data_IF_425646219808
#
_entry.id   IF_425646219808
#
_cell.length_a   1.000
_cell.length_b   1.000
_cell.length_c   1.000
_cell.angle_alpha   90.00
_cell.angle_beta   90.00
_cell.angle_gamma   90.00
#
_symmetry.space_group_name_H-M   'P 1'
#
loop_
_entity.id
_entity.type
_entity.pdbx_description
1 polymer ?
#
# COMPACT_ATOMS: atom_id res chain seq x y z
N UNK A 1 -5.92 14.60 -10.48
CA UNK A 1 -6.61 14.61 -8.50
C UNK A 1 -5.12 15.27 -8.20
N UNK A 2 -5.49 16.05 -7.23
CA UNK A 2 -5.09 17.04 -6.37
C UNK A 2 -4.26 15.83 -5.26
N UNK A 3 -2.87 16.11 -5.34
CA UNK A 3 -1.77 15.34 -4.02
C UNK A 3 -2.57 14.86 -3.24
N UNK A 4 -3.14 15.99 -2.08
CA UNK A 4 -3.92 15.92 -1.08
C UNK A 4 -4.70 15.05 -1.12
N UNK A 5 -5.51 15.21 -1.81
CA UNK A 5 -6.96 14.01 -1.86
C UNK A 5 -6.28 12.76 -1.96
N UNK A 6 -5.45 12.64 -3.06
CA UNK A 6 -4.59 10.79 -3.12
C UNK A 6 -4.11 10.57 -1.72
N UNK A 7 -2.97 11.66 -1.68
CA UNK A 7 -2.51 11.07 0.14
C UNK A 7 -3.56 10.95 1.41
N UNK A 8 -4.84 11.51 1.50
CA UNK A 8 -5.92 11.42 2.33
C UNK A 8 -6.34 10.37 1.75
N UNK A 9 -6.80 9.79 0.63
CA UNK A 9 -7.11 8.70 0.32
C UNK A 9 -7.12 7.38 1.32
N UNK A 10 -5.20 7.31 0.51
CA UNK A 10 -4.19 6.47 1.00
C UNK A 10 -4.19 6.26 1.86
N UNK A 11 -4.05 7.29 2.87
CA UNK A 11 -3.79 7.08 4.40
C UNK A 11 -5.12 6.59 5.07
N UNK A 12 -6.65 6.79 4.59
CA UNK A 12 -7.51 6.20 5.06
C UNK A 12 -7.88 4.92 4.84
N UNK A 13 -7.60 4.26 3.70
CA UNK A 13 -7.16 2.91 3.42
C UNK A 13 -6.07 2.09 4.26
N UNK A 14 -4.86 2.66 4.39
CA UNK A 14 -4.02 2.17 5.38
C UNK A 14 -4.86 2.38 6.89
N UNK A 15 -5.39 2.61 7.39
CA UNK A 15 -5.73 2.43 8.27
C UNK A 15 -7.09 1.57 8.78
N UNK A 16 -8.03 1.74 8.01
CA UNK A 16 -8.51 0.28 7.57
C UNK A 16 -8.20 -0.71 7.49
N UNK A 17 -6.59 -0.86 6.75
CA UNK A 17 -6.01 -2.12 6.78
C UNK A 17 -5.72 -2.23 8.30
N UNK A 18 -5.24 -1.36 9.12
CA UNK A 18 -4.75 -1.46 10.04
C UNK A 18 -5.57 -1.61 11.43
N UNK A 19 -6.74 -1.03 10.96
CA UNK A 19 -8.29 -1.50 12.02
C UNK A 19 -8.46 -2.95 11.38
N UNK A 20 -9.10 -3.05 10.60
CA UNK A 20 -9.82 -4.37 9.91
C UNK A 20 -8.73 -5.79 10.29
N UNK A 21 -7.66 -5.47 9.65
CA UNK A 21 -6.83 -6.76 9.46
C UNK A 21 -5.57 -6.28 10.19
N UNK A 22 -5.71 -6.24 11.70
CA UNK A 22 -4.25 -6.27 12.11
C UNK A 22 -3.89 -7.58 12.86
N UNK A 23 -4.75 -8.30 12.90
CA UNK A 23 -4.43 -10.03 12.51
C UNK A 23 -2.97 -10.35 11.12
N UNK A 24 -3.09 -9.81 10.72
CA UNK A 24 -1.99 -9.53 9.30
C UNK A 24 -0.75 -9.79 9.83
N UNK A 25 -0.62 -8.57 10.92
CA UNK A 25 0.74 -8.28 11.12
C UNK A 25 1.10 -9.23 12.78
N UNK A 26 0.10 -9.74 12.99
CA UNK A 26 0.47 -10.55 14.24
C UNK A 26 0.45 -12.16 14.05
N UNK A 27 -0.04 -12.77 13.01
CA UNK A 27 -0.13 -13.92 12.67
C UNK A 27 1.40 -14.40 11.88
N UNK A 28 2.17 -14.19 12.69
CA UNK A 28 3.58 -14.33 12.44
C UNK A 28 3.56 -16.33 12.66
N UNK A 29 3.71 -17.13 11.49
CA UNK A 29 4.11 -18.62 11.21
C UNK A 29 5.49 -18.76 11.32
N UNK A 30 5.95 -20.19 12.12
CA UNK A 30 7.28 -20.36 12.40
C UNK A 30 8.43 -19.01 12.47
N UNK A 31 8.31 -17.65 13.18
CA UNK A 31 8.86 -16.59 12.71
C UNK A 31 8.65 -16.02 11.67
N UNK A 32 7.89 -15.93 10.87
CA UNK A 32 8.21 -15.56 9.45
C UNK A 32 6.96 -14.61 9.16
N UNK A 33 6.72 -12.92 9.08
CA UNK A 33 5.61 -12.72 8.92
C UNK A 33 5.08 -12.70 7.68
N UNK A 34 3.77 -12.46 7.57
CA UNK A 34 2.53 -12.90 6.56
C UNK A 34 3.14 -11.84 5.41
N UNK A 35 3.02 -12.48 4.05
CA UNK A 35 3.12 -11.83 2.72
C UNK A 35 3.03 -10.63 2.51
N UNK A 36 4.31 -10.12 1.85
CA UNK A 36 4.04 -8.28 1.25
C UNK A 36 2.23 -7.97 0.33
N UNK A 37 2.84 -9.26 -0.29
CA UNK A 37 1.62 -9.91 -1.31
C UNK A 37 0.38 -9.64 -0.67
N UNK A 38 0.11 -10.50 0.32
CA UNK A 38 -1.45 -10.03 1.29
C UNK A 38 -1.91 -9.19 1.38
N UNK A 39 -0.69 -8.43 1.98
CA UNK A 39 -1.11 -7.36 2.96
C UNK A 39 -0.96 -5.56 1.58
N UNK A 40 -0.57 -6.05 0.89
CA UNK A 40 -0.55 -5.38 -0.49
C UNK A 40 -1.77 -5.66 -0.92
N UNK A 41 -2.53 -6.97 -1.08
CA UNK A 41 -3.75 -7.24 -1.41
C UNK A 41 -5.33 -7.02 -0.25
N UNK A 42 -5.02 -6.49 0.62
CA UNK A 42 -5.68 -6.03 1.37
C UNK A 42 -5.77 -5.08 1.24
N UNK A 43 -4.62 -3.46 1.16
CA UNK A 43 -4.76 -2.53 1.16
C UNK A 43 -5.06 -2.36 -0.37
N UNK A 44 -5.02 -2.58 -1.33
CA UNK A 44 -5.98 -2.65 -2.34
C UNK A 44 -7.58 -2.63 -2.55
N UNK A 45 -7.96 -3.73 -1.44
CA UNK A 45 -9.24 -3.77 -0.95
C UNK A 45 -9.71 -2.37 -0.39
N UNK A 46 -8.85 -2.38 0.63
CA UNK A 46 -9.57 -1.30 1.18
C UNK A 46 -9.28 0.58 0.74
N UNK A 47 -8.33 0.58 -0.36
CA UNK A 47 -8.43 1.14 -1.27
C UNK A 47 -9.42 1.69 -2.68
N UNK A 48 -9.73 0.74 -2.63
CA UNK A 48 -10.67 0.81 -4.14
C UNK A 48 -12.27 1.33 -3.77
N UNK A 49 -12.53 1.83 -2.85
CA UNK A 49 -13.83 2.51 -2.46
C UNK A 49 -13.68 3.67 -2.45
N UNK A 50 -12.08 3.81 -2.08
CA UNK A 50 -11.66 5.56 -1.65
C UNK A 50 -11.69 6.46 -3.07
N UNK A 51 -11.56 5.89 -4.38
CA UNK A 51 -11.56 6.17 -5.94
C UNK A 51 -12.96 5.92 -6.35
N UNK A 52 -13.40 6.99 -7.32
CA UNK A 52 -14.71 6.80 -8.41
C UNK A 52 -15.03 5.77 -8.79
N UNK A 53 -15.98 5.13 -9.39
CA UNK A 53 -15.56 3.53 -10.53
C UNK A 53 -14.89 4.33 -11.85
N UNK A 54 -14.81 5.33 -12.26
CA UNK A 54 -14.12 5.73 -13.12
C UNK A 54 -12.79 5.27 -12.93
N UNK A 55 -12.17 4.89 -11.81
CA UNK A 55 -10.78 4.38 -11.62
C UNK A 55 -10.72 3.11 -11.34
N UNK A 56 -9.82 2.38 -11.93
CA UNK A 56 -9.37 1.36 -11.62
C UNK A 56 -7.86 0.71 -10.14
N UNK A 57 -8.08 0.15 -9.51
CA UNK A 57 -7.24 -0.17 -8.82
C UNK A 57 -6.36 -1.59 -8.33
N UNK A 58 -5.82 -1.95 -8.93
CA UNK A 58 -4.83 -3.51 -9.56
C UNK A 58 -3.87 -3.39 -8.86
N UNK A 59 -3.51 -4.62 -8.56
CA UNK A 59 -2.13 -5.45 -8.28
C UNK A 59 -1.56 -5.37 -10.10
N UNK A 60 -0.36 -5.71 -10.20
CA UNK A 60 0.40 -6.52 -11.36
C UNK A 60 -0.43 -6.31 -12.52
N UNK A 61 -1.11 -4.44 -12.56
CA UNK A 61 -1.71 -4.43 -14.24
C UNK A 61 -1.25 -4.35 -15.43
N UNK A 62 -1.00 -5.58 -16.43
CA UNK A 62 -0.24 -5.44 -17.61
C UNK A 62 -1.33 -4.76 -18.31
N UNK A 63 -0.76 -3.50 -19.39
CA UNK A 63 -1.70 -2.84 -20.45
C UNK A 63 -2.05 -4.23 -21.33
N UNK A 64 -3.20 -4.28 -21.80
CA UNK A 64 -3.39 -5.08 -23.27
C UNK A 64 -2.92 -3.63 -24.26
N UNK A 65 -1.96 -5.25 -25.32
CA UNK A 65 -1.44 -4.44 -26.23
C UNK A 65 -0.08 -3.56 -26.18
N UNK A 66 0.75 -3.61 -25.00
CA UNK A 66 2.17 -4.32 -24.75
C UNK A 66 2.08 -5.63 -24.27
N UNK A 67 2.53 -6.50 -25.15
CA UNK A 67 3.21 -7.63 -24.76
C UNK A 67 4.28 -7.55 -23.60
N UNK A 68 5.00 -6.69 -23.30
CA UNK A 68 6.25 -6.25 -22.76
C UNK A 68 5.73 -5.81 -21.16
N UNK A 69 6.33 -6.86 -20.04
CA UNK A 69 6.64 -6.64 -18.76
C UNK A 69 6.70 -5.29 -18.51
N UNK A 70 6.46 -4.39 -17.58
CA UNK A 70 6.44 -3.14 -17.34
C UNK A 70 7.44 -2.73 -17.21
N UNK A 71 8.26 -1.85 -18.09
CA UNK A 71 9.61 -1.62 -17.90
C UNK A 71 9.82 -0.24 -16.84
N UNK A 72 11.09 -0.03 -16.00
CA UNK A 72 11.44 1.32 -15.45
C UNK A 72 11.86 2.23 -16.83
N UNK A 73 12.67 2.93 -16.47
CA UNK A 73 13.25 4.29 -17.38
C UNK A 73 14.21 3.64 -18.37
N UNK A 74 14.77 2.92 -17.24
CA UNK A 74 16.31 2.05 -17.96
C UNK A 74 16.35 0.65 -18.42
N UNK A 75 15.03 0.71 -18.87
CA UNK A 75 14.65 -0.66 -19.12
C UNK A 75 14.67 -2.11 -18.62
N UNK A 76 14.90 -1.88 -17.27
CA UNK A 76 14.68 -2.91 -16.00
C UNK A 76 13.40 -3.13 -15.83
N UNK A 77 13.24 -4.50 -15.86
CA UNK A 77 11.89 -5.29 -15.59
C UNK A 77 11.29 -4.85 -14.13
N UNK A 78 10.29 -4.00 -14.10
CA UNK A 78 9.55 -3.69 -12.49
C UNK A 78 8.16 -4.02 -12.33
N UNK A 79 7.93 -4.50 -11.31
CA UNK A 79 6.60 -4.56 -10.90
C UNK A 79 6.25 -3.85 -10.19
N UNK A 80 5.00 -2.87 -10.05
CA UNK A 80 4.15 -2.44 -9.34
C UNK A 80 3.20 -3.62 -7.94
N UNK A 81 3.82 -2.92 -6.77
CA UNK A 81 2.61 -3.53 -5.75
C UNK A 81 1.29 -3.11 -6.43
N UNK A 82 0.71 -1.79 -6.21
CA UNK A 82 -0.29 -1.29 -6.06
C UNK A 82 -0.69 0.23 -7.48
N UNK A 83 -1.66 -0.34 -8.19
CA UNK A 83 -2.05 1.14 -9.08
C UNK A 83 -3.40 1.63 -9.00
N UNK A 84 -3.31 2.69 -9.58
CA UNK A 84 -4.30 3.60 -9.71
C UNK A 84 -4.23 3.97 -11.15
N UNK A 85 -5.30 3.47 -11.57
CA UNK A 85 -5.40 3.93 -13.32
C UNK A 85 -6.61 3.85 -14.10
N UNK A 86 -6.73 3.80 -15.84
CA UNK A 86 -8.11 3.89 -16.30
C UNK A 86 -7.45 2.58 -17.28
N UNK A 87 -7.71 1.59 -16.98
CA UNK A 87 -7.67 0.36 -18.11
C UNK A 87 -7.77 0.92 -19.17
N UNK A 88 -6.83 0.46 -20.06
CA UNK A 88 -6.81 0.16 -21.72
C UNK A 88 -6.58 2.13 -21.95
N UNK A 89 -6.45 2.63 -20.81
CA UNK A 89 -6.04 4.12 -21.54
C UNK A 89 -4.73 4.47 -20.75
N UNK A 90 -4.33 5.19 -21.85
CA UNK A 90 -2.62 5.56 -21.60
C UNK A 90 -2.55 7.20 -21.28
N UNK A 91 -0.97 7.33 -20.66
CA UNK A 91 -0.69 9.41 -20.17
C UNK A 91 -1.50 9.47 -19.41
N UNK A 92 -0.77 10.95 -18.91
CA UNK A 92 -0.51 11.24 -17.04
C UNK A 92 -2.54 11.38 -16.84
N UNK A 93 -3.26 11.69 -18.11
CA UNK A 93 -4.84 11.92 -17.04
C UNK A 93 -5.47 10.33 -16.73
N UNK A 94 -5.04 9.69 -16.92
CA UNK A 94 -5.41 7.80 -16.77
C UNK A 94 -4.37 7.45 -15.41
N UNK A 95 -3.30 7.51 -15.58
CA UNK A 95 -2.29 6.94 -14.68
C UNK A 95 -2.19 7.71 -13.59
N UNK A 96 -2.78 7.75 -12.19
CA UNK A 96 -2.95 8.33 -11.25
C UNK A 96 -1.97 8.14 -9.92
N UNK A 97 -1.60 6.90 -9.69
CA UNK A 97 -0.74 6.64 -8.70
C UNK A 97 0.12 5.23 -8.85
N UNK A 98 1.11 5.18 -8.84
CA UNK A 98 2.09 3.77 -8.14
C UNK A 98 2.33 3.46 -6.91
N UNK A 99 2.49 2.38 -6.84
CA UNK A 99 2.63 2.08 -5.20
C UNK A 99 3.54 1.14 -4.79
N UNK A 100 4.58 1.48 -4.16
CA UNK A 100 5.46 -0.08 -3.81
C UNK A 100 5.07 -0.48 -2.23
N UNK A 101 5.11 -1.51 -1.42
CA UNK A 101 4.85 -1.45 -0.30
C UNK A 101 5.99 -2.80 0.33
N UNK A 102 6.80 -1.66 1.49
CA UNK A 102 7.41 -2.64 2.42
C UNK A 102 6.62 -3.10 3.64
N UNK A 103 6.51 -4.25 4.14
CA UNK A 103 6.18 -4.69 5.50
C UNK A 103 7.48 -4.74 6.37
N UNK A 104 8.50 -4.75 6.43
CA UNK A 104 9.74 -4.64 7.33
C UNK A 104 10.72 -4.24 6.45
N UNK A 105 11.77 -4.10 8.15
CA UNK A 105 13.25 -3.72 7.41
C UNK A 105 14.21 -4.68 6.62
N UNK A 106 13.72 -6.11 6.90
CA UNK A 106 14.00 -7.33 6.15
C UNK A 106 13.99 -7.06 4.91
N UNK A 107 12.56 -6.75 4.55
CA UNK A 107 12.08 -6.92 3.45
C UNK A 107 12.69 -5.78 2.40
N UNK A 108 13.24 -4.25 3.25
CA UNK A 108 13.67 -3.48 2.85
C UNK A 108 14.56 -3.28 1.45
N UNK A 109 14.74 -4.15 0.06
CA UNK A 109 15.97 -4.10 -0.54
C UNK A 109 15.98 -5.35 -1.24
N UNK A 110 14.51 -6.00 -0.79
CA UNK A 110 14.36 -6.68 -1.99
C UNK A 110 12.97 -6.70 -2.95
N UNK A 111 12.93 -7.02 -4.10
CA UNK A 111 11.95 -6.51 -4.98
C UNK A 111 11.96 -4.78 -4.93
N UNK A 112 10.69 -4.22 -4.85
CA UNK A 112 10.42 -3.09 -5.32
C UNK A 112 10.91 -1.41 -4.53
N UNK A 113 11.70 -0.50 -5.25
CA UNK A 113 12.24 0.44 -3.83
C UNK A 113 11.74 1.66 -4.44
N UNK A 114 12.13 2.86 -3.57
CA UNK A 114 11.97 4.27 -3.94
C UNK A 114 12.45 4.64 -5.65
N UNK A 115 13.50 4.43 -6.05
CA UNK A 115 13.87 4.57 -7.45
C UNK A 115 13.02 3.59 -8.25
N UNK A 116 12.12 2.16 -8.32
CA UNK A 116 11.47 1.94 -8.60
C UNK A 116 10.43 2.90 -8.98
N UNK A 117 9.93 3.40 -7.99
CA UNK A 117 8.48 4.04 -7.97
C UNK A 117 9.13 5.49 -8.89
N UNK A 118 9.85 5.96 -8.96
CA UNK A 118 10.24 6.79 -9.21
C UNK A 118 10.82 6.62 -11.06
N UNK A 119 11.07 5.27 -10.91
CA UNK A 119 11.53 4.76 -12.79
C UNK A 119 9.95 4.89 -13.03
N UNK A 120 8.94 3.80 -13.18
CA UNK A 120 7.72 3.62 -12.87
C UNK A 120 6.50 4.85 -13.58
N UNK A 121 7.03 5.39 -12.47
CA UNK A 121 5.94 7.16 -12.32
C UNK A 121 6.72 7.64 -13.68
N UNK A 122 7.79 8.03 -13.98
CA UNK A 122 8.49 8.66 -15.31
C UNK A 122 8.25 8.02 -16.62
N UNK A 123 8.06 6.66 -16.69
CA UNK A 123 8.00 6.03 -17.83
C UNK A 123 7.07 5.97 -18.13
N UNK A 124 5.79 5.28 -17.49
CA UNK A 124 4.77 5.43 -17.71
C UNK A 124 3.57 6.43 -16.82
N UNK A 125 4.52 7.75 -16.91
CA UNK A 125 3.16 8.96 -16.52
C UNK A 125 2.58 9.11 -15.34
N UNK A 126 2.99 8.26 -14.42
CA UNK A 126 1.79 8.30 -13.24
C UNK A 126 1.90 9.92 -12.81
N UNK A 127 0.20 10.08 -12.50
CA UNK A 127 0.85 11.51 -11.20
C UNK A 127 1.77 11.55 -10.28
N UNK A 128 1.41 10.37 -9.53
CA UNK A 128 1.92 10.20 -8.55
C UNK A 128 2.65 8.98 -8.11
N UNK A 129 3.49 8.77 -7.71
CA UNK A 129 4.35 7.41 -6.66
C UNK A 129 4.79 7.73 -5.15
N UNK A 130 4.20 6.54 -4.77
CA UNK A 130 4.30 6.22 -3.60
C UNK A 130 5.31 5.20 -2.95
N UNK A 131 5.80 5.17 -2.47
CA UNK A 131 6.79 4.18 -1.54
C UNK A 131 6.53 4.50 0.06
N UNK A 132 6.08 2.75 0.25
CA UNK A 132 4.93 2.87 1.85
C UNK A 132 5.62 1.93 2.37
N UNK A 133 6.39 1.85 3.39
CA UNK A 133 6.98 1.15 4.54
C UNK A 133 6.34 1.00 5.74
N UNK A 134 5.59 -0.32 6.20
CA UNK A 134 4.78 -0.29 6.98
C UNK A 134 5.98 -0.64 8.73
N UNK A 135 7.53 -1.00 8.26
CA UNK A 135 8.35 -0.85 9.90
C UNK A 135 7.76 -1.59 11.02
N UNK A 136 7.10 -2.98 10.26
CA UNK A 136 6.29 -3.84 11.28
C UNK A 136 7.83 -4.91 11.59
N UNK A 137 7.87 -5.09 13.17
CA UNK A 137 8.40 -5.21 14.39
C UNK A 137 7.59 -6.12 15.35
N UNK A 138 7.82 -7.18 15.51
CA UNK A 138 8.03 -7.89 16.77
C UNK A 138 7.94 -7.32 18.33
N UNK A 139 6.89 -7.44 19.09
CA UNK A 139 7.33 -7.07 20.68
C UNK A 139 6.31 -7.45 21.17
N UNK A 140 7.46 -8.74 21.77
CA UNK A 140 6.71 -10.10 22.40
C UNK A 140 5.84 -10.57 21.68
N UNK A 141 4.89 -10.84 22.02
CA UNK A 141 3.52 -11.73 21.16
C UNK A 141 2.87 -10.79 20.21
N UNK A 142 3.04 -9.48 20.65
CA UNK A 142 2.53 -8.27 19.11
C UNK A 142 3.45 -7.98 18.59
N UNK A 143 2.85 -6.94 17.90
CA UNK A 143 3.74 -6.03 16.65
C UNK A 143 3.38 -4.84 16.75
N UNK A 144 4.54 -3.97 16.44
CA UNK A 144 4.78 -2.42 16.53
C UNK A 144 4.90 -2.29 14.95
N UNK A 145 4.35 -1.06 14.50
CA UNK A 145 4.07 -0.70 13.05
C UNK A 145 4.88 0.92 13.78
N UNK A 146 5.64 1.32 11.94
CA UNK A 146 6.05 2.70 12.12
C UNK A 146 5.53 2.95 10.17
N UNK A 147 4.78 3.17 10.14
CA UNK A 147 3.85 3.31 9.03
C UNK A 147 4.85 4.85 8.39
N UNK A 148 5.52 4.83 7.26
CA UNK A 148 6.41 6.05 6.77
C UNK A 148 6.30 5.41 4.86
N UNK A 149 5.82 6.99 4.32
CA UNK A 149 5.86 7.03 2.84
C UNK A 149 6.63 8.03 2.65
N UNK A 150 6.88 7.67 1.28
CA UNK A 150 7.91 9.34 0.13
C UNK A 150 6.68 9.12 -0.97
N UNK A 151 6.71 10.27 -1.64
CA UNK A 151 6.42 10.60 -2.20
C UNK A 151 6.85 11.10 -4.02
N UNK A 152 6.44 10.81 -4.47
CA UNK A 152 6.93 11.45 -6.00
C UNK A 152 5.41 12.27 -6.73
N UNK A 153 6.05 13.55 -6.96
CA UNK A 153 4.66 14.36 -7.56
C UNK A 153 4.78 14.92 -8.75
N UNK A 154 4.68 14.53 -9.87
CA UNK A 154 4.74 15.58 -11.24
C UNK A 154 6.44 15.50 -11.40
N UNK A 155 6.96 14.40 -10.85
CA UNK A 155 8.46 13.90 -11.09
C UNK A 155 9.60 14.83 -9.75
N UNK A 156 8.87 15.62 -8.70
CA UNK A 156 9.20 16.24 -7.48
C UNK A 156 9.23 15.12 -6.29
N UNK A 157 10.40 15.11 -5.60
CA UNK A 157 10.27 14.06 -4.51
C UNK A 157 10.16 14.94 -3.18
N UNK A 158 8.87 14.33 -2.49
CA UNK A 158 8.90 15.27 -1.25
C UNK A 158 9.72 14.37 -0.22
N UNK A 159 10.05 14.93 0.63
CA UNK A 159 10.67 14.02 2.17
C UNK A 159 9.79 12.93 2.39
N UNK A 160 10.83 12.16 3.16
CA UNK A 160 10.28 10.84 3.65
C UNK A 160 9.46 11.04 5.62
N UNK A 161 8.41 10.70 5.77
CA UNK A 161 7.40 11.41 6.88
C UNK A 161 6.66 10.06 7.52
N UNK A 162 6.17 9.91 8.81
CA UNK A 162 5.08 9.06 9.70
C UNK A 162 4.12 9.53 8.61
N UNK A 163 3.18 8.25 8.45
CA UNK A 163 1.97 8.33 7.50
C UNK A 163 0.93 8.70 9.07
N UNK A 164 1.47 8.54 10.27
CA UNK A 164 0.49 8.52 11.51
C UNK A 164 1.65 8.87 12.69
N UNK A 165 1.08 9.94 13.38
CA UNK A 165 1.82 10.06 14.84
C UNK A 165 1.42 9.11 15.69
N UNK A 166 2.57 9.31 16.19
CA UNK A 166 2.25 7.86 17.58
C UNK A 166 0.72 7.67 18.69
N UNK A 167 0.94 8.70 18.88
CA UNK A 167 -0.71 8.64 19.32
C UNK A 167 -1.84 8.52 18.73
N UNK A 168 -1.92 8.69 16.95
CA UNK A 168 -2.76 7.78 16.57
C UNK A 168 -2.94 6.42 15.94
N UNK A 169 -1.68 5.89 15.93
CA UNK A 169 -1.15 4.57 16.05
C UNK A 169 -1.50 3.97 17.09
N UNK A 170 -1.72 4.46 18.51
CA UNK A 170 -1.62 3.83 19.53
C UNK A 170 -3.30 3.61 19.44
N UNK A 171 -4.10 4.85 19.09
CA UNK A 171 -5.56 4.78 18.98
C UNK A 171 -5.91 3.72 18.08
N UNK A 172 -5.10 3.11 16.88
CA UNK A 172 -5.44 2.91 16.15
C UNK A 172 -5.30 1.37 16.32
N UNK A 173 -4.58 0.89 17.20
CA UNK A 173 -4.34 -0.26 17.65
C UNK A 173 -5.07 -0.58 19.04
N UNK A 174 -5.67 0.46 19.35
CA UNK A 174 -6.60 -0.04 20.43
C UNK A 174 -8.14 -0.16 19.80
N UNK A 175 -8.71 0.42 18.69
CA UNK A 175 -9.80 0.29 17.84
C UNK A 175 -9.61 -0.68 16.65
N UNK A 176 -8.90 -1.57 16.78
CA UNK A 176 -8.06 -2.70 15.78
C UNK A 176 -8.28 -3.94 17.29
N UNK A 177 -7.97 -3.95 18.27
CA UNK A 177 -8.24 -4.73 19.45
C UNK A 177 -9.96 -4.88 19.65
N UNK A 178 -10.43 -3.69 19.45
CA UNK A 178 -12.22 -3.65 20.36
C UNK A 178 -12.84 -4.06 18.74
N UNK A 179 -12.05 -4.42 17.51
CA UNK A 179 -13.38 -4.68 16.42
C UNK A 179 -13.12 -6.38 16.04
N UNK A 180 -11.69 -6.66 16.93
CA UNK A 180 -11.27 -7.94 16.76
C UNK A 180 -12.37 -8.78 17.86
N UNK A 181 -12.61 -7.95 19.06
CA UNK A 181 -13.09 -8.88 19.87
C UNK A 181 -14.80 -8.70 19.74
N UNK A 182 -15.44 -7.47 18.79
CA UNK A 182 -16.54 -7.43 17.70
C UNK A 182 -16.93 -8.98 17.22
N UNK A 183 -15.79 -8.97 16.28
CA UNK A 183 -15.73 -9.96 15.24
C UNK A 183 -15.92 -11.71 15.86
N UNK A 184 -15.12 -11.20 17.60
CA UNK A 184 -15.38 -12.91 17.99
C UNK A 184 -16.42 -13.14 18.23
N UNK A 185 -17.28 -12.08 19.05
CA UNK A 185 -18.68 -12.71 19.57
C UNK A 185 -19.91 -12.87 18.45
N UNK A 186 -19.42 -11.98 17.29
CA UNK A 186 -20.45 -12.58 16.15
C UNK A 186 -20.00 -13.78 15.62
N UNK A 187 -18.46 -14.35 15.37
CA UNK A 187 -18.44 -15.55 14.85
C UNK A 187 -19.17 -16.80 15.96
N UNK A 188 -19.58 -16.53 17.06
CA UNK A 188 -19.60 -17.79 17.90
C UNK A 188 -20.86 -18.04 17.23
N UNK A 189 -21.02 -19.23 17.09
CA UNK A 189 -22.53 -19.94 16.54
C UNK A 189 -23.10 -19.91 17.88
N UNK A 190 -24.77 -19.00 17.64
CA UNK A 190 -25.62 -18.97 18.37
C UNK A 190 -25.92 -20.80 19.34
N UNK A 191 -25.62 -21.18 20.84
CA UNK A 191 -25.26 -21.84 20.91
C UNK A 191 -26.81 -22.53 21.39
#
# INVERSE_FOLDING_TARGET
MQPNTVRTRLRTALRQLLVDDWTLFTSWAAGRPVSEVSICAHLGWHLRPQFPRSWDVDCEYNRAGDDAVKRGAGGETLRADLLVHRRGRTGPGNNLLVLELKVTEASAGTGGSFDSVRSLARAHRYQHGVYLTLGARRDGDDVRLAPRWQWVHGGEVAPQQDVFGSAALEAIRQESFLEADVRARYAAPDK
#
